data_IF_661380251764
#
_entry.id   IF_661380251764
#
_cell.length_a   1.000
_cell.length_b   1.000
_cell.length_c   1.000
_cell.angle_alpha   90.00
_cell.angle_beta   90.00
_cell.angle_gamma   90.00
#
_symmetry.space_group_name_H-M   'P 1'
#
loop_
_entity.id
_entity.type
_entity.pdbx_description
1 polymer ?
#
# COMPACT_ATOMS: atom_id res chain seq x y z
N UNK A 1 7.47 16.09 -16.30
CA UNK A 1 7.56 15.15 -17.03
C UNK A 1 7.02 13.67 -17.08
N UNK A 2 6.32 13.42 -18.18
CA UNK A 2 5.57 12.03 -17.75
C UNK A 2 7.01 10.44 -18.47
N UNK A 3 7.16 9.31 -17.35
CA UNK A 3 7.83 8.74 -18.06
C UNK A 3 7.72 8.25 -19.32
N UNK A 4 6.84 8.65 -20.02
CA UNK A 4 6.89 8.40 -21.53
C UNK A 4 7.94 9.44 -22.28
N UNK A 5 7.97 10.82 -21.88
CA UNK A 5 8.74 11.79 -22.43
C UNK A 5 10.41 11.12 -22.34
N UNK A 6 10.66 10.46 -21.18
CA UNK A 6 11.83 10.14 -20.66
C UNK A 6 12.32 9.14 -21.54
N UNK A 7 11.64 8.48 -21.99
CA UNK A 7 11.40 7.23 -22.63
C UNK A 7 11.82 7.38 -24.52
N UNK A 8 10.84 8.36 -25.06
CA UNK A 8 11.01 8.84 -25.97
C UNK A 8 12.17 9.52 -26.20
N UNK A 9 12.97 10.50 -25.51
CA UNK A 9 14.08 11.55 -25.49
C UNK A 9 15.46 10.02 -25.36
N UNK A 10 15.03 8.92 -24.97
CA UNK A 10 16.64 8.47 -24.34
C UNK A 10 16.96 7.42 -26.15
N UNK A 11 15.07 7.16 -26.67
CA UNK A 11 15.19 6.40 -27.57
C UNK A 11 15.82 6.25 -29.17
N UNK A 12 16.60 7.42 -29.39
CA UNK A 12 17.18 8.05 -30.28
C UNK A 12 17.90 7.25 -31.12
N UNK A 13 18.76 6.34 -30.56
CA UNK A 13 19.78 5.73 -30.86
C UNK A 13 18.88 4.01 -30.96
N UNK A 14 19.51 2.79 -31.64
CA UNK A 14 18.95 1.44 -31.13
C UNK A 14 19.34 0.80 -29.71
N UNK A 15 19.71 1.04 -29.46
CA UNK A 15 20.39 0.86 -27.79
C UNK A 15 19.63 1.37 -26.73
N UNK A 16 18.68 2.41 -27.13
CA UNK A 16 17.71 3.46 -26.74
C UNK A 16 16.38 2.52 -26.65
N UNK A 17 16.20 2.66 -27.79
CA UNK A 17 14.74 1.51 -28.35
C UNK A 17 14.68 0.41 -27.45
N UNK A 18 15.63 -0.34 -27.09
CA UNK A 18 15.58 -1.60 -26.40
C UNK A 18 15.47 -1.17 -25.06
N UNK A 19 16.50 -0.11 -24.22
CA UNK A 19 15.77 0.19 -23.02
C UNK A 19 14.69 0.77 -22.71
N UNK A 20 14.59 1.65 -23.25
CA UNK A 20 12.99 2.11 -23.18
C UNK A 20 11.63 0.84 -23.68
N UNK A 21 12.25 0.18 -24.78
CA UNK A 21 11.05 -1.49 -24.65
C UNK A 21 11.02 -2.00 -22.84
N UNK A 22 12.70 -2.07 -22.65
CA UNK A 22 12.55 -2.76 -20.89
C UNK A 22 11.79 -2.12 -20.14
N UNK A 23 12.24 -0.01 -19.91
CA UNK A 23 11.18 0.45 -19.12
C UNK A 23 9.59 0.09 -19.13
N UNK A 24 9.21 0.85 -20.48
CA UNK A 24 7.70 0.11 -20.95
C UNK A 24 7.15 -0.55 -19.86
N UNK A 25 7.88 -1.79 -20.45
CA UNK A 25 7.63 -3.30 -19.98
C UNK A 25 7.55 -3.42 -18.52
N UNK A 26 8.58 -3.33 -17.55
CA UNK A 26 8.56 -2.93 -16.12
C UNK A 26 7.34 -2.22 -15.80
N UNK A 27 7.28 -1.30 -16.26
CA UNK A 27 6.19 -0.23 -16.07
C UNK A 27 4.55 -0.80 -15.96
N UNK A 28 4.23 -0.85 -17.46
CA UNK A 28 2.99 -1.61 -17.56
C UNK A 28 2.87 -2.88 -16.65
N UNK A 29 4.20 -4.02 -16.26
CA UNK A 29 3.69 -5.12 -15.30
C UNK A 29 3.63 -4.40 -14.01
N UNK A 30 4.17 -3.27 -13.65
CA UNK A 30 3.91 -2.91 -11.76
C UNK A 30 2.20 -2.42 -12.03
N UNK A 31 2.08 -1.64 -13.10
CA UNK A 31 0.40 -1.19 -13.05
C UNK A 31 -0.36 -1.84 -13.13
N UNK A 32 -0.29 -3.14 -14.25
CA UNK A 32 -0.80 -4.74 -14.38
C UNK A 32 -1.20 -5.20 -12.60
N UNK A 33 -0.22 -5.42 -11.83
CA UNK A 33 -0.02 -5.47 -10.63
C UNK A 33 -0.86 -5.09 -9.82
N UNK A 34 -1.03 -3.59 -9.84
CA UNK A 34 -1.37 -2.78 -9.12
C UNK A 34 -2.97 -2.99 -8.71
N UNK A 35 -3.56 -2.71 -10.48
CA UNK A 35 -5.12 -2.75 -10.70
C UNK A 35 -5.35 -4.33 -10.11
N UNK A 36 -4.78 -5.46 -10.36
CA UNK A 36 -5.08 -6.78 -9.72
C UNK A 36 -5.28 -6.49 -8.12
N UNK A 37 -4.15 -6.58 -7.62
CA UNK A 37 -4.14 -6.11 -6.17
C UNK A 37 -5.35 -5.17 -5.66
N UNK A 38 -5.70 -4.18 -6.40
CA UNK A 38 -7.14 -3.23 -6.12
C UNK A 38 -8.45 -3.76 -6.27
N UNK A 39 -8.11 -4.30 -7.48
CA UNK A 39 -9.43 -5.78 -8.13
C UNK A 39 -9.77 -6.58 -7.08
N UNK A 40 -8.77 -7.42 -6.96
CA UNK A 40 -8.91 -8.55 -5.85
C UNK A 40 -9.32 -8.08 -4.35
N UNK A 41 -8.70 -6.41 -3.61
CA UNK A 41 -9.04 -6.70 -2.52
C UNK A 41 -10.28 -5.65 -2.55
N UNK A 42 -10.69 -5.18 -3.81
CA UNK A 42 -12.11 -4.88 -3.78
C UNK A 42 -13.00 -5.96 -3.57
N UNK A 43 -12.87 -6.83 -4.64
CA UNK A 43 -13.73 -8.59 -4.72
C UNK A 43 -14.19 -8.99 -3.29
N UNK A 44 -12.86 -9.14 -2.73
CA UNK A 44 -12.74 -9.75 -0.78
C UNK A 44 -13.60 -8.64 -0.26
N UNK A 45 -13.36 -7.41 0.05
CA UNK A 45 -14.15 -6.69 0.37
C UNK A 45 -15.58 -6.89 0.37
N UNK A 46 -16.37 -6.77 -0.92
CA UNK A 46 -17.44 -7.27 -1.05
C UNK A 46 -17.81 -8.88 -0.60
N UNK A 47 -17.12 -9.39 -1.13
CA UNK A 47 -17.18 -10.83 -0.11
C UNK A 47 -17.13 -11.16 1.21
N UNK A 48 -16.78 -10.27 1.85
CA UNK A 48 -17.10 -9.92 3.48
C UNK A 48 -18.17 -9.32 3.88
N UNK A 49 -18.32 -8.39 2.91
CA UNK A 49 -20.24 -7.48 3.03
C UNK A 49 -21.04 -8.54 2.62
N UNK A 50 -21.11 -9.26 1.78
CA UNK A 50 -22.02 -10.81 1.52
C UNK A 50 -22.35 -11.17 2.89
N UNK A 51 -21.27 -11.74 3.47
CA UNK A 51 -21.26 -12.63 4.67
C UNK A 51 -21.54 -12.04 5.45
N UNK A 52 -21.33 -10.93 6.12
CA UNK A 52 -22.12 -9.98 6.85
C UNK A 52 -23.87 -10.22 6.62
N UNK A 53 -23.92 -9.95 5.38
CA UNK A 53 -25.53 -9.68 5.36
C UNK A 53 -26.03 -10.77 5.74
N UNK A 54 -25.24 -12.50 5.11
CA UNK A 54 -25.78 -13.61 5.12
C UNK A 54 -25.93 -14.17 6.53
N UNK A 55 -25.20 -13.75 7.49
CA UNK A 55 -24.72 -14.03 9.24
C UNK A 55 -26.00 -13.30 9.66
N UNK A 56 -26.08 -11.89 9.51
CA UNK A 56 -27.48 -11.67 9.90
C UNK A 56 -28.77 -11.56 9.03
N UNK A 57 -29.21 -12.25 8.04
CA UNK A 57 -30.24 -12.79 7.69
C UNK A 57 -31.01 -14.22 8.44
N UNK A 58 -30.17 -14.62 8.68
CA UNK A 58 -29.81 -15.54 9.36
C UNK A 58 -30.46 -17.14 8.89
N UNK A 59 -30.38 -17.35 7.78
CA UNK A 59 -31.17 -18.03 6.67
C UNK A 59 -29.94 -19.11 6.33
N UNK A 60 -28.78 -18.62 6.44
CA UNK A 60 -27.73 -19.16 5.72
C UNK A 60 -26.43 -19.35 6.69
N UNK A 61 -26.27 -19.43 7.90
CA UNK A 61 -25.22 -18.73 8.58
C UNK A 61 -24.00 -19.96 8.42
N UNK A 62 -24.62 -20.77 8.52
CA UNK A 62 -23.75 -21.91 8.04
C UNK A 62 -22.23 -21.91 6.67
N UNK A 63 -22.90 -21.90 5.77
CA UNK A 63 -22.75 -21.33 4.22
C UNK A 63 -21.76 -20.01 4.55
N UNK A 64 -22.40 -18.65 5.30
CA UNK A 64 -21.75 -17.61 5.18
C UNK A 64 -20.38 -17.67 6.49
N UNK A 65 -20.31 -18.30 7.14
CA UNK A 65 -19.15 -19.11 7.78
C UNK A 65 -18.64 -19.75 6.96
N UNK A 66 -18.67 -20.71 6.42
CA UNK A 66 -17.72 -21.78 5.82
C UNK A 66 -17.18 -20.74 4.63
N UNK A 67 -17.65 -19.34 3.65
CA UNK A 67 -17.34 -18.81 3.11
C UNK A 67 -16.08 -17.79 3.65
N UNK A 68 -16.61 -17.58 5.05
CA UNK A 68 -16.02 -16.92 5.65
C UNK A 68 -14.23 -16.82 5.90
N UNK A 69 -13.94 -18.65 6.31
CA UNK A 69 -12.66 -19.31 6.21
C UNK A 69 -12.10 -19.21 4.75
N UNK A 70 -12.54 -18.74 3.71
CA UNK A 70 -12.05 -18.74 3.17
C UNK A 70 -11.03 -17.12 2.36
N UNK A 71 -12.11 -16.36 3.20
CA UNK A 71 -11.86 -14.98 3.33
C UNK A 71 -10.51 -14.26 4.02
N UNK A 72 -10.84 -15.00 4.91
CA UNK A 72 -9.45 -14.33 6.54
C UNK A 72 -8.97 -15.13 6.28
N UNK A 73 -7.44 -14.81 6.80
CA UNK A 73 -5.90 -15.20 7.31
C UNK A 73 -5.63 -16.38 7.67
N UNK A 74 -5.29 -17.42 6.55
CA UNK A 74 -5.15 -18.83 7.42
C UNK A 74 -4.31 -18.90 8.35
N UNK A 75 -3.16 -17.81 8.41
CA UNK A 75 -1.62 -18.42 9.43
C UNK A 75 -2.72 -17.76 10.98
N UNK A 76 -4.04 -17.36 11.04
CA UNK A 76 -4.37 -17.54 12.28
C UNK A 76 -4.98 -18.55 13.46
N UNK A 77 -4.89 -19.73 12.63
CA UNK A 77 -5.68 -21.00 12.52
C UNK A 77 -4.74 -21.40 13.64
N UNK A 78 -5.42 -22.05 14.90
CA UNK A 78 -4.71 -22.77 15.81
C UNK A 78 -3.56 -22.24 16.34
N UNK A 79 -3.26 -20.70 16.65
CA UNK A 79 -2.23 -20.19 17.40
C UNK A 79 -1.83 -20.75 18.96
N UNK A 80 -0.67 -20.76 18.99
CA UNK A 80 -1.11 -21.42 20.35
C UNK A 80 -0.11 -19.99 21.33
N UNK A 81 -0.10 -18.65 20.97
CA UNK A 81 0.02 -17.57 21.09
C UNK A 81 -0.89 -16.69 21.20
N UNK A 82 -1.53 -15.83 21.60
CA UNK A 82 -3.13 -14.90 22.18
C UNK A 82 -2.83 -14.10 22.16
N UNK A 83 -3.77 -13.20 22.27
CA UNK A 83 -3.39 -11.33 22.77
C UNK A 83 -2.18 -10.48 22.21
N UNK A 84 -1.45 -10.98 21.26
CA UNK A 84 -0.68 -10.11 21.06
C UNK A 84 -0.65 -9.77 19.77
N UNK A 85 -0.16 -8.28 19.17
CA UNK A 85 -0.22 -8.08 18.13
C UNK A 85 -0.37 -8.90 16.41
N UNK A 86 0.83 -9.94 16.60
CA UNK A 86 0.48 -11.13 15.26
C UNK A 86 -1.18 -11.85 15.42
N UNK A 87 -1.19 -11.85 16.19
CA UNK A 87 -2.34 -12.95 16.38
C UNK A 87 -3.93 -12.38 15.94
N UNK A 88 -3.93 -10.69 16.57
CA UNK A 88 -4.96 -9.83 15.94
C UNK A 88 -4.52 -9.51 14.45
N UNK A 89 -3.25 -9.59 13.65
CA UNK A 89 -3.02 -8.88 12.16
C UNK A 89 -3.54 -10.45 11.57
N UNK A 90 -3.07 -11.73 11.86
CA UNK A 90 -3.51 -13.21 11.53
C UNK A 90 -5.04 -13.59 11.97
N UNK A 91 -5.68 -12.76 11.90
CA UNK A 91 -7.59 -12.99 12.20
C UNK A 91 -7.28 -14.12 13.44
N UNK A 92 -6.88 -14.00 14.23
CA UNK A 92 -6.59 -15.15 15.37
C UNK A 92 -7.80 -15.04 16.26
N UNK A 93 -8.14 -14.05 16.40
CA UNK A 93 -9.08 -13.83 17.20
C UNK A 93 -10.81 -14.34 16.52
N UNK A 94 -10.52 -14.09 15.29
CA UNK A 94 -12.11 -14.79 14.37
C UNK A 94 -11.91 -16.57 14.45
N UNK A 95 -10.59 -17.00 14.31
CA UNK A 95 -10.27 -18.39 14.10
C UNK A 95 -10.71 -18.90 15.52
N UNK A 96 -10.63 -18.38 16.59
CA UNK A 96 -10.35 -18.42 18.00
C UNK A 96 -12.20 -18.31 17.97
N UNK A 97 -12.49 -17.56 17.75
CA UNK A 97 -14.33 -17.03 18.11
C UNK A 97 -15.09 -18.01 16.88
N UNK A 98 -14.29 -18.81 15.66
CA UNK A 98 -15.20 -19.89 15.33
C UNK A 98 -14.94 -21.52 15.35
N UNK A 99 -14.22 -21.58 16.59
CA UNK A 99 -14.13 -22.60 17.12
C UNK A 99 -15.58 -23.15 17.97
N UNK A 100 -15.61 -22.22 18.91
CA UNK A 100 -16.59 -22.41 19.75
C UNK A 100 -17.91 -21.77 18.90
N UNK A 101 -18.69 -21.35 17.62
CA UNK A 101 -19.34 -20.98 16.90
C UNK A 101 -20.74 -21.83 17.14
N UNK A 102 -21.85 -21.30 17.69
CA UNK A 102 -23.17 -22.22 17.55
C UNK A 102 -24.06 -21.58 16.36
N UNK A 103 -23.86 -20.80 15.79
CA UNK A 103 -24.68 -19.98 14.83
C UNK A 103 -25.53 -19.20 16.02
N UNK A 104 -25.86 -18.81 16.78
CA UNK A 104 -26.79 -18.31 17.61
C UNK A 104 -26.91 -16.87 17.05
N UNK A 105 -27.95 -15.62 17.04
CA UNK A 105 -28.71 -14.64 17.07
C UNK A 105 -27.06 -13.48 16.88
N UNK A 106 -26.93 -13.66 18.51
CA UNK A 106 -25.99 -13.24 19.11
C UNK A 106 -24.48 -13.32 19.10
N UNK A 107 -24.19 -14.22 18.49
CA UNK A 107 -22.52 -15.04 17.92
C UNK A 107 -22.51 -14.62 16.47
N UNK A 108 -23.35 -14.75 15.84
CA UNK A 108 -23.20 -13.88 14.53
C UNK A 108 -23.60 -12.32 14.02
N UNK A 109 -24.01 -11.81 14.96
CA UNK A 109 -23.98 -10.20 15.59
C UNK A 109 -22.64 -9.97 15.93
N UNK A 110 -22.10 -10.38 17.01
CA UNK A 110 -20.30 -10.76 17.19
C UNK A 110 -19.49 -10.80 16.05
N UNK A 111 -20.44 -11.97 15.56
CA UNK A 111 -18.92 -11.92 14.25
C UNK A 111 -18.48 -10.94 13.19
N UNK A 112 -20.30 -10.44 12.80
CA UNK A 112 -20.21 -9.74 11.82
C UNK A 112 -19.82 -8.30 12.73
N UNK A 113 -19.81 -7.78 13.49
CA UNK A 113 -19.14 -6.79 14.49
C UNK A 113 -17.03 -6.74 14.31
N UNK A 114 -16.93 -7.74 14.36
CA UNK A 114 -15.50 -8.42 13.66
C UNK A 114 -14.94 -8.37 12.43
N UNK A 115 -16.08 -8.48 11.35
CA UNK A 115 -15.92 -8.45 10.40
C UNK A 115 -15.91 -7.34 9.98
N UNK A 116 -17.05 -6.20 10.51
CA UNK A 116 -16.84 -4.77 10.20
C UNK A 116 -15.65 -3.77 10.33
N UNK A 117 -15.01 -4.14 11.72
CA UNK A 117 -13.65 -3.91 12.24
C UNK A 117 -12.42 -4.25 11.07
N UNK A 118 -12.68 -5.74 10.44
CA UNK A 118 -11.67 -6.11 9.53
C UNK A 118 -11.96 -4.93 8.48
N UNK A 119 -12.28 -4.84 8.31
CA UNK A 119 -12.97 -3.72 7.03
C UNK A 119 -12.85 -2.34 7.37
N UNK A 120 -12.62 -1.89 8.17
CA UNK A 120 -12.40 -0.61 8.92
C UNK A 120 -10.61 -0.54 9.10
N UNK A 121 -10.54 -1.73 9.24
CA UNK A 121 -8.86 -1.70 9.58
C UNK A 121 -8.02 -1.79 8.09
N UNK A 122 -8.99 -2.56 7.53
CA UNK A 122 -7.78 -2.94 5.66
C UNK A 122 -8.14 -1.09 5.09
N UNK A 123 -9.08 -0.16 5.37
CA UNK A 123 -9.64 0.96 4.84
C UNK A 123 -8.61 1.47 5.28
N UNK A 124 -8.08 1.72 6.78
CA UNK A 124 -7.78 2.57 7.11
C UNK A 124 -5.50 2.28 7.03
N UNK A 125 -5.52 1.49 6.94
CA UNK A 125 -4.24 1.02 5.64
C UNK A 125 -4.29 1.02 4.57
N UNK A 126 -5.22 1.13 3.77
CA UNK A 126 -5.63 1.48 2.62
C UNK A 126 -4.72 3.14 2.11
N UNK A 127 -5.65 3.66 3.12
CA UNK A 127 -5.41 5.19 2.68
C UNK A 127 -4.00 5.07 3.13
N UNK A 128 -2.95 4.65 4.03
CA UNK A 128 -1.94 4.98 4.14
C UNK A 128 -0.91 4.45 3.49
N UNK A 129 -1.63 3.32 2.48
CA UNK A 129 -0.79 2.90 1.72
C UNK A 129 -0.61 4.03 0.50
N UNK A 130 -1.80 5.07 -0.33
CA UNK A 130 -1.82 5.90 -0.95
C UNK A 130 -1.31 7.01 -0.62
N UNK A 131 -1.46 7.70 0.73
CA UNK A 131 -0.82 8.98 1.59
C UNK A 131 0.92 8.96 1.34
N UNK A 132 1.31 10.14 0.74
CA UNK A 132 2.34 10.50 1.07
C UNK A 132 2.74 10.95 2.31
N UNK A 133 3.66 9.67 2.88
CA UNK A 133 4.00 9.71 4.27
C UNK A 133 4.63 11.05 4.72
N UNK A 134 4.41 11.77 6.00
CA UNK A 134 4.78 13.02 6.14
C UNK A 134 6.58 12.35 6.12
N UNK A 135 7.52 11.34 6.09
CA UNK A 135 8.54 11.48 5.90
C UNK A 135 9.23 11.36 4.28
N UNK A 136 8.20 10.58 3.21
CA UNK A 136 8.45 11.03 2.18
C UNK A 136 8.44 11.64 1.57
N UNK A 137 7.56 12.85 1.83
CA UNK A 137 7.50 14.46 1.68
C UNK A 137 8.53 15.01 2.30
N UNK A 138 9.23 14.99 3.65
CA UNK A 138 10.05 15.25 4.11
C UNK A 138 11.40 14.74 3.04
N UNK A 139 11.36 13.65 2.65
CA UNK A 139 12.97 13.28 1.89
C UNK A 139 12.80 14.05 0.44
N UNK A 140 11.75 14.52 0.09
CA UNK A 140 11.13 15.08 -1.03
C UNK A 140 11.72 16.54 -0.91
N UNK A 141 11.54 17.10 -0.13
CA UNK A 141 11.89 18.47 0.40
C UNK A 141 13.61 18.75 0.54
N UNK A 142 13.73 17.66 1.02
CA UNK A 142 15.77 17.81 1.26
C UNK A 142 15.97 17.45 -0.20
N UNK A 143 15.91 16.08 -0.69
CA UNK A 143 16.20 16.16 -1.92
C UNK A 143 16.11 17.59 -3.08
N UNK A 144 15.37 18.02 -3.19
CA UNK A 144 14.51 19.06 -3.37
C UNK A 144 15.56 20.29 -3.40
N UNK A 145 16.26 21.03 -2.18
CA UNK A 145 16.57 21.53 -1.47
C UNK A 145 18.28 21.40 -1.87
N UNK A 146 18.46 19.97 -2.21
CA UNK A 146 20.23 19.60 -2.67
C UNK A 146 20.51 19.98 -3.82
N UNK A 147 19.20 19.58 -4.74
CA UNK A 147 19.14 19.53 -6.17
C UNK A 147 19.56 21.28 -6.27
N UNK A 148 18.32 21.85 -5.82
CA UNK A 148 19.09 23.49 -5.84
C UNK A 148 20.21 24.12 -5.58
N UNK A 149 20.47 23.56 -4.86
CA UNK A 149 21.70 24.18 -3.87
C UNK A 149 22.69 23.81 -5.36
N UNK A 150 22.61 22.60 -5.55
CA UNK A 150 23.78 22.52 -6.69
C UNK A 150 23.66 23.40 -8.10
N UNK A 151 22.17 23.33 -8.42
CA UNK A 151 22.12 24.43 -9.91
C UNK A 151 22.63 25.64 -9.30
N UNK A 152 22.56 26.45 -7.66
CA UNK A 152 23.07 27.53 -7.38
C UNK A 152 24.67 27.77 -7.37
N UNK A 153 25.06 26.18 -7.43
CA UNK A 153 26.46 26.26 -7.49
C UNK A 153 27.09 26.62 -8.78
N UNK A 154 26.58 25.97 -9.28
CA UNK A 154 26.94 25.87 -11.02
C UNK A 154 26.68 27.37 -11.65
N UNK A 155 25.55 27.82 -11.15
CA UNK A 155 25.30 29.35 -11.55
C UNK A 155 26.16 30.30 -11.29
N UNK A 156 26.31 30.26 -9.95
CA UNK A 156 27.74 31.51 -9.01
C UNK A 156 29.33 30.86 -9.78
N UNK A 157 29.27 29.81 -10.43
CA UNK A 157 30.53 29.48 -11.30
C UNK A 157 30.78 30.45 -12.40
N UNK A 158 29.06 30.14 -12.92
CA UNK A 158 29.18 30.65 -14.31
C UNK A 158 29.20 32.11 -14.30
N UNK A 159 28.53 32.71 -13.32
CA UNK A 159 28.57 34.35 -13.06
C UNK A 159 29.80 35.26 -12.76
N UNK A 160 30.90 34.68 -12.20
CA UNK A 160 32.10 34.81 -12.22
C UNK A 160 31.88 35.89 -10.45
N UNK A 161 31.17 35.79 -9.71
CA UNK A 161 31.17 36.74 -8.59
C UNK A 161 31.88 35.84 -7.67
N UNK A 162 32.81 36.44 -6.74
CA UNK A 162 33.24 35.82 -5.88
C UNK A 162 32.54 35.39 -4.60
N UNK A 163 32.21 36.39 -4.35
CA UNK A 163 30.87 36.18 -3.23
C UNK A 163 30.21 35.25 -3.24
N UNK A 164 29.92 34.88 -4.53
CA UNK A 164 28.66 34.13 -4.28
C UNK A 164 29.28 32.21 -4.66
N UNK A 165 30.79 32.68 -5.05
CA UNK A 165 31.63 31.27 -5.04
C UNK A 165 32.17 31.09 -3.72
N UNK A 166 32.42 31.75 -3.04
CA UNK A 166 32.70 31.46 -1.81
C UNK A 166 31.23 31.34 -0.70
N UNK A 167 30.64 31.68 -0.79
CA UNK A 167 29.20 31.17 -0.01
C UNK A 167 28.77 29.94 -0.47
N UNK A 168 28.86 29.75 -1.78
CA UNK A 168 28.90 28.12 -2.53
C UNK A 168 29.66 26.64 -2.05
N UNK A 169 30.66 27.13 -1.88
CA UNK A 169 32.06 27.03 -1.11
C UNK A 169 31.44 26.13 0.76
N UNK A 170 30.93 27.96 1.08
CA UNK A 170 30.58 27.09 2.78
C UNK A 170 29.54 26.34 2.47
N UNK A 171 28.60 26.81 1.83
CA UNK A 171 27.25 25.52 2.02
C UNK A 171 27.41 24.11 1.88
N UNK A 172 28.89 23.70 1.35
CA UNK A 172 29.32 22.37 1.25
C UNK A 172 29.76 21.55 2.48
N UNK A 173 30.01 22.60 3.52
CA UNK A 173 30.26 21.90 4.67
C UNK A 173 29.52 22.26 6.06
N UNK A 174 28.16 22.12 5.66
CA UNK A 174 26.78 22.44 6.56
C UNK A 174 26.27 21.66 6.00
#
# INVERSE_FOLDING_TARGET
MEISQIITLISGTGIGAVLSAILVFINSSKRNWLDYITKERTEWRKSIKLIIVDLLDGKNRKSAVSRLKSQINPYGSDMNVKYINDYYLKDGHIWDFLSDFDYSEEKSQKLSQYLELLLKYDWERSKNEVGIGRDSLWNLLRWGLIFLNTIMFFWANNVNNKLNIYLSFFQLFF
#
